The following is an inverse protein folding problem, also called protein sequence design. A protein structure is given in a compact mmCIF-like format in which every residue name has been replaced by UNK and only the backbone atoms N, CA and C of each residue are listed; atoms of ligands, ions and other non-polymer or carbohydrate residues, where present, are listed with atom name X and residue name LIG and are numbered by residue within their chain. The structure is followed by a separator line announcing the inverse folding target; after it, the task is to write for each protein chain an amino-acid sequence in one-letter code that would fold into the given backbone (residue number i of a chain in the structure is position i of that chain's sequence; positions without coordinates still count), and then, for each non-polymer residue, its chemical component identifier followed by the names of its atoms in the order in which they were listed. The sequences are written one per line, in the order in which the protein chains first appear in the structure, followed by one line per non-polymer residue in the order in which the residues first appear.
data_IF_222805001021
#
_entry.id   IF_222805001021
#
_cell.length_a   1.000
_cell.length_b   1.000
_cell.length_c   1.000
_cell.angle_alpha   90.00
_cell.angle_beta   90.00
_cell.angle_gamma   90.00
#
_symmetry.space_group_name_H-M   'P 1'
#
loop_
_entity.id
_entity.type
_entity.pdbx_description
1 polymer ?
#
# COMPACT_ATOMS: atom_id res chain seq x y z
N UNK A 1 9.64 -1.71 6.52
CA UNK A 1 9.15 -1.90 4.75
C UNK A 1 7.61 -1.59 5.06
N UNK A 2 7.42 -0.78 3.64
CA UNK A 2 6.41 -0.43 3.16
C UNK A 2 5.85 -1.21 2.41
N UNK A 3 4.49 -1.24 1.99
CA UNK A 3 3.69 -2.07 0.79
C UNK A 3 4.98 -2.16 -0.17
N UNK A 4 5.13 -0.58 -0.73
CA UNK A 4 6.22 -0.50 -1.94
C UNK A 4 7.55 -0.71 -1.82
N UNK A 5 8.04 -0.99 -0.59
CA UNK A 5 8.68 -2.10 -0.67
C UNK A 5 8.78 -3.46 -0.74
N UNK A 6 7.41 -3.89 0.11
CA UNK A 6 7.04 -5.43 -0.37
C UNK A 6 7.04 -5.69 -1.86
N UNK A 7 5.99 -4.90 -2.58
CA UNK A 7 6.05 -4.95 -3.82
C UNK A 7 7.25 -4.87 -5.11
N UNK A 8 8.81 -4.46 -4.27
CA UNK A 8 9.62 -4.16 -4.95
C UNK A 8 10.70 -5.16 -4.34
N UNK A 9 10.52 -5.93 -3.66
CA UNK A 9 11.40 -6.86 -2.78
C UNK A 9 11.47 -8.54 -3.28
N UNK A 10 12.71 -8.34 -4.12
CA UNK A 10 12.66 -10.13 -4.90
C UNK A 10 12.44 -10.73 -4.60
N UNK A 11 12.43 -10.95 -2.38
CA UNK A 11 12.08 -11.70 -2.16
C UNK A 11 10.32 -12.06 -2.28
N UNK A 12 9.45 -11.14 -2.58
CA UNK A 12 8.25 -11.67 -2.72
C UNK A 12 7.67 -11.31 -4.08
N UNK A 13 8.84 -11.86 -5.13
CA UNK A 13 8.38 -12.26 -6.35
C UNK A 13 7.05 -12.90 -6.85
N UNK A 14 6.54 -13.92 -6.39
CA UNK A 14 5.28 -14.62 -5.58
C UNK A 14 4.14 -13.71 -5.95
N UNK A 15 4.26 -12.51 -4.57
CA UNK A 15 3.20 -11.89 -4.35
C UNK A 15 2.77 -10.83 -5.68
N UNK A 16 3.98 -10.18 -6.28
CA UNK A 16 3.81 -9.38 -7.26
C UNK A 16 3.17 -10.09 -9.04
N UNK A 17 3.84 -11.30 -8.78
CA UNK A 17 3.25 -12.97 -9.83
C UNK A 17 2.09 -13.17 -9.57
N UNK A 18 1.36 -13.49 -8.51
CA UNK A 18 -0.13 -13.46 -7.99
C UNK A 18 -1.03 -11.89 -8.19
N UNK A 19 -0.37 -11.08 -8.00
CA UNK A 19 -1.00 -9.99 -8.84
C UNK A 19 -1.38 -9.84 -10.22
N UNK A 20 -0.32 -10.08 -10.56
CA UNK A 20 -0.17 -10.48 -12.20
C UNK A 20 -1.19 -10.75 -12.68
N UNK A 21 -1.37 -12.57 -12.35
CA UNK A 21 -1.96 -13.06 -12.46
C UNK A 21 -3.55 -12.85 -12.63
N UNK A 22 -3.83 -12.32 -10.92
CA UNK A 22 -5.47 -12.00 -10.80
C UNK A 22 -5.66 -10.91 -11.20
N UNK A 23 -4.66 -9.64 -11.74
CA UNK A 23 -5.22 -8.11 -11.81
C UNK A 23 -4.66 -7.70 -12.96
N UNK A 24 -5.18 -8.73 -14.02
CA UNK A 24 -4.26 -8.73 -15.42
C UNK A 24 -4.62 -7.02 -15.73
N UNK A 25 -3.47 -6.40 -16.16
CA UNK A 25 -3.39 -4.74 -17.11
C UNK A 25 -4.06 -5.16 -18.42
N UNK A 26 -5.18 -5.01 -18.43
CA UNK A 26 -5.82 -4.66 -19.99
C UNK A 26 -6.94 -3.86 -19.65
N UNK A 27 -5.98 -2.83 -18.80
CA UNK A 27 -7.29 -1.35 -18.92
C UNK A 27 -6.64 -0.73 -20.23
N UNK A 28 -7.37 -0.43 -21.47
CA UNK A 28 -6.94 0.17 -22.83
C UNK A 28 -6.13 2.04 -22.08
N UNK A 29 -5.33 1.79 -22.97
CA UNK A 29 -4.49 2.69 -22.91
C UNK A 29 -4.37 3.80 -23.48
N UNK A 30 -5.35 4.91 -22.69
CA UNK A 30 -5.83 6.62 -23.32
C UNK A 30 -4.68 7.60 -23.62
N UNK A 31 -4.55 8.00 -24.66
CA UNK A 31 -3.26 8.72 -24.83
C UNK A 31 -4.18 10.40 -24.37
N UNK A 32 -3.98 10.65 -23.70
CA UNK A 32 -4.14 12.13 -22.93
C UNK A 32 -2.76 13.06 -23.16
N UNK A 33 -3.14 14.07 -24.19
CA UNK A 33 -1.79 15.13 -24.22
C UNK A 33 -1.14 15.75 -22.91
N UNK A 34 0.08 15.91 -22.79
CA UNK A 34 1.09 16.63 -21.78
C UNK A 34 0.45 18.33 -22.10
N UNK A 35 0.07 18.14 -20.89
CA UNK A 35 -0.34 19.56 -20.50
C UNK A 35 0.60 20.35 -19.67
N UNK A 36 1.65 20.02 -19.28
CA UNK A 36 2.81 20.24 -18.51
C UNK A 36 3.72 19.52 -18.57
N UNK A 37 4.99 20.08 -19.58
CA UNK A 37 6.53 18.98 -19.94
C UNK A 37 7.34 19.28 -18.79
N UNK A 38 8.45 18.04 -18.90
CA UNK A 38 9.27 17.66 -18.08
C UNK A 38 10.30 19.06 -18.29
N UNK A 39 10.76 19.51 -17.52
CA UNK A 39 12.02 20.56 -17.72
C UNK A 39 13.25 19.49 -17.66
N UNK A 40 14.30 19.74 -17.98
CA UNK A 40 15.85 19.09 -18.27
C UNK A 40 16.38 18.94 -17.07
N UNK A 41 16.12 19.37 -15.90
CA UNK A 41 16.61 18.97 -14.98
C UNK A 41 16.96 17.73 -14.52
N UNK A 42 17.84 17.28 -13.74
CA UNK A 42 18.06 16.02 -13.84
C UNK A 42 17.44 14.62 -12.86
N UNK A 43 17.49 13.45 -12.92
CA UNK A 43 16.23 12.89 -12.38
C UNK A 43 16.03 12.52 -10.41
N UNK A 44 16.78 13.74 -9.95
CA UNK A 44 16.60 14.24 -8.64
C UNK A 44 15.42 15.15 -8.24
N UNK A 45 15.62 15.99 -9.14
CA UNK A 45 14.26 17.31 -9.33
C UNK A 45 12.78 16.14 -9.51
N UNK A 46 13.39 15.61 -9.88
CA UNK A 46 11.49 14.47 -10.34
C UNK A 46 11.36 13.77 -9.63
N UNK A 47 11.78 13.49 -8.21
CA UNK A 47 11.32 12.81 -7.49
C UNK A 47 10.66 14.17 -6.23
N UNK A 48 11.63 14.45 -6.19
CA UNK A 48 11.17 16.02 -4.86
C UNK A 48 9.78 16.77 -5.56
N UNK A 49 9.86 17.20 -6.73
CA UNK A 49 8.63 18.00 -7.51
C UNK A 49 7.41 17.07 -7.41
N UNK A 50 7.64 15.48 -7.63
CA UNK A 50 6.23 14.82 -7.36
C UNK A 50 5.84 15.06 -6.07
N UNK A 51 6.83 14.76 -4.90
CA UNK A 51 6.43 14.60 -3.59
C UNK A 51 6.00 16.36 -3.31
N UNK A 52 6.88 17.13 -3.67
CA UNK A 52 6.05 18.08 -3.30
C UNK A 52 5.04 18.94 -3.92
N UNK A 53 4.89 18.72 -5.08
CA UNK A 53 2.91 18.59 -5.52
C UNK A 53 1.79 18.04 -5.17
N UNK A 54 2.75 16.18 -4.45
CA UNK A 54 2.19 15.70 -3.85
C UNK A 54 1.29 16.34 -2.15
N UNK A 55 2.20 17.17 -1.29
CA UNK A 55 1.49 18.13 -0.41
C UNK A 55 0.70 19.47 -1.15
N UNK A 56 1.06 19.96 -1.87
CA UNK A 56 0.55 21.44 -2.19
C UNK A 56 -0.71 20.94 -2.45
N UNK A 57 -1.24 19.23 -3.44
CA UNK A 57 -2.34 19.18 -3.69
C UNK A 57 -3.44 18.50 -2.54
N UNK A 58 -2.56 17.80 -1.44
CA UNK A 58 -3.36 18.05 -0.88
C UNK A 58 -3.40 18.74 0.35
N UNK A 59 -3.11 20.44 0.16
CA UNK A 59 -3.30 21.42 1.30
C UNK A 59 -4.97 21.79 0.63
N UNK A 60 -4.74 21.73 -1.09
CA UNK A 60 -5.72 22.16 -1.70
C UNK A 60 -6.92 21.49 -1.62
N UNK A 61 -6.88 19.94 -1.27
CA UNK A 61 -8.00 19.01 -0.91
C UNK A 61 -8.72 19.49 0.29
N UNK A 62 -7.72 20.34 1.39
CA UNK A 62 -7.91 20.14 2.60
C UNK A 62 -8.93 21.96 2.65
N UNK A 63 -8.74 22.36 1.72
CA UNK A 63 -9.37 23.79 1.52
C UNK A 63 -10.36 23.37 1.32
N UNK A 64 -10.94 22.87 -0.23
CA UNK A 64 -11.94 22.91 -1.28
C UNK A 64 -12.97 21.77 -0.60
N UNK A 65 -12.37 21.33 0.63
CA UNK A 65 -13.18 20.20 0.99
C UNK A 65 -13.09 19.88 2.88
N UNK A 66 -13.20 21.39 3.23
CA UNK A 66 -12.96 21.65 4.52
C UNK A 66 -14.30 20.81 5.22
N UNK A 67 -15.41 21.01 4.39
CA UNK A 67 -16.58 20.04 5.43
C UNK A 67 -16.93 19.01 5.24
N UNK A 68 -16.03 18.11 4.34
CA UNK A 68 -16.13 16.36 4.46
C UNK A 68 -14.91 15.80 5.14
N UNK A 69 -13.97 16.76 5.57
CA UNK A 69 -12.41 16.60 6.11
C UNK A 69 -12.35 15.45 7.31
N UNK A 70 -11.89 14.08 7.08
CA UNK A 70 -11.34 13.60 8.66
C UNK A 70 -10.21 14.20 9.58
N UNK A 71 -9.89 14.16 10.61
CA UNK A 71 -9.04 15.08 11.31
C UNK A 71 -8.06 15.19 10.64
N UNK A 72 -6.91 16.53 10.90
CA UNK A 72 -5.24 16.36 10.65
C UNK A 72 -4.48 15.35 10.84
N UNK A 73 -3.73 14.81 10.02
CA UNK A 73 -2.68 13.79 10.35
C UNK A 73 -1.57 14.64 10.22
N UNK A 74 -0.46 14.22 11.14
CA UNK A 74 0.97 14.90 11.11
C UNK A 74 1.19 14.59 9.37
N UNK A 75 2.29 15.44 9.14
CA UNK A 75 3.12 15.01 8.19
C UNK A 75 4.08 14.71 8.21
N UNK A 76 4.15 13.50 7.49
CA UNK A 76 5.41 12.72 7.53
C UNK A 76 7.11 13.47 7.61
N UNK A 77 6.96 14.38 6.94
CA UNK A 77 8.13 15.50 7.30
C UNK A 77 8.10 15.81 8.80
N UNK A 78 7.13 15.42 9.43
CA UNK A 78 7.09 15.81 10.71
C UNK A 78 7.81 14.92 12.30
N UNK A 79 7.91 13.85 11.17
CA UNK A 79 8.10 12.77 11.52
C UNK A 79 9.78 12.68 11.64
N UNK A 80 10.28 12.88 10.14
CA UNK A 80 11.40 13.22 9.94
C UNK A 80 12.35 14.64 10.64
N UNK A 81 11.59 15.74 11.00
CA UNK A 81 12.12 16.53 11.87
C UNK A 81 12.30 16.14 13.10
N UNK A 82 11.44 15.32 13.83
CA UNK A 82 11.76 14.50 15.15
C UNK A 82 13.05 13.60 14.72
N UNK A 83 13.03 12.78 13.59
CA UNK A 83 14.45 12.23 14.00
C UNK A 83 15.83 12.75 13.66
N UNK A 84 15.90 14.02 12.84
CA UNK A 84 16.82 14.63 13.28
C UNK A 84 17.16 15.14 14.56
N UNK A 85 16.22 16.23 14.75
CA UNK A 85 16.34 16.72 16.12
C UNK A 85 17.22 15.37 17.12
N UNK A 86 16.71 14.37 17.64
CA UNK A 86 16.70 13.01 18.24
C UNK A 86 17.93 12.74 17.94
N UNK A 87 18.46 12.43 16.43
CA UNK A 87 19.88 11.53 15.80
C UNK A 87 21.03 12.80 16.94
N UNK A 88 20.51 14.01 16.55
CA UNK A 88 21.65 15.27 16.54
C UNK A 88 21.32 15.77 18.39
N UNK A 89 20.60 15.51 19.08
CA UNK A 89 21.15 15.12 20.97
C UNK A 89 21.70 14.23 21.02
N UNK A 90 22.03 12.89 20.15
CA UNK A 90 22.45 11.97 20.99
C UNK A 90 23.86 11.87 20.29
N UNK A 91 24.15 13.19 19.62
CA UNK A 91 25.53 13.41 18.79
C UNK A 91 26.30 14.21 19.79
N UNK A 92 25.52 15.37 20.25
CA UNK A 92 26.05 16.06 20.78
C UNK A 92 26.22 15.63 22.32
N UNK A 93 25.96 14.23 22.97
CA UNK A 93 26.49 13.45 23.94
C UNK A 93 27.51 12.95 23.84
N UNK A 94 28.00 12.56 22.58
CA UNK A 94 28.30 11.49 22.41
C UNK A 94 30.29 11.95 21.31
N UNK A 95 29.85 12.97 21.03
CA UNK A 95 30.89 13.78 19.92
C UNK A 95 30.29 15.08 19.68
N UNK A 96 30.75 15.80 20.91
CA UNK A 96 29.87 17.29 20.95
C UNK A 96 30.70 18.45 19.98
N UNK A 97 31.73 18.05 19.54
CA UNK A 97 32.61 19.16 18.56
C UNK A 97 32.01 18.95 17.17
N UNK A 98 31.44 17.68 17.31
CA UNK A 98 30.86 17.37 15.53
C UNK A 98 29.38 17.87 15.51
N UNK A 99 28.76 17.92 16.61
CA UNK A 99 27.45 18.18 16.91
C UNK A 99 27.41 19.97 16.46
N UNK A 100 28.27 20.25 17.51
CA UNK A 100 28.14 21.92 17.32
C UNK A 100 28.59 22.49 15.76
N UNK A 101 28.76 21.38 15.14
CA UNK A 101 28.78 22.34 13.41
C UNK A 101 27.00 22.10 12.80
N UNK A 102 26.88 21.17 12.98
CA UNK A 102 24.99 20.92 12.65
C UNK A 102 24.21 21.56 13.78
N UNK A 103 24.45 21.81 14.74
CA UNK A 103 23.27 22.92 15.62
C UNK A 103 22.83 23.53 14.49
N UNK A 104 23.08 25.17 14.35
CA UNK A 104 22.92 25.68 13.76
C UNK A 104 22.23 25.39 12.31
N UNK A 105 22.41 24.40 11.81
CA UNK A 105 21.46 23.86 10.53
C UNK A 105 20.73 23.06 11.06
N UNK A 106 20.06 22.54 12.27
CA UNK A 106 19.26 21.89 12.90
C UNK A 106 18.29 22.93 13.19
N UNK A 107 18.71 24.15 14.02
CA UNK A 107 17.93 25.50 14.54
C UNK A 107 17.23 25.93 12.92
N UNK A 108 18.44 25.96 12.16
CA UNK A 108 17.35 26.25 10.54
C UNK A 108 16.55 25.66 9.88
N UNK A 109 16.43 24.54 10.37
CA UNK A 109 15.44 23.54 9.72
C UNK A 109 14.32 23.64 10.71
N UNK A 110 14.79 23.54 11.62
CA UNK A 110 13.24 23.93 12.46
C UNK A 110 12.32 25.26 12.28
N UNK A 111 13.01 26.44 12.00
CA UNK A 111 12.67 27.76 11.73
C UNK A 111 11.88 27.48 10.26
N UNK A 112 12.63 26.89 9.07
CA UNK A 112 11.80 26.98 7.89
C UNK A 112 10.69 26.12 8.14
N UNK A 113 10.71 24.92 8.83
CA UNK A 113 9.66 23.94 9.13
C UNK A 113 8.38 24.61 9.64
N UNK A 114 8.62 25.81 11.18
CA UNK A 114 7.40 26.87 11.45
C UNK A 114 7.09 27.08 10.61
N UNK A 115 8.14 27.81 9.59
CA UNK A 115 7.27 29.28 8.29
C UNK A 115 6.39 27.96 7.38
N UNK A 116 6.69 26.50 7.23
CA UNK A 116 6.08 26.15 6.50
C UNK A 116 4.89 25.67 6.99
N UNK A 117 4.66 25.24 8.27
CA UNK A 117 3.66 25.75 8.83
C UNK A 117 2.63 26.77 9.10
N UNK A 118 2.98 28.10 8.94
CA UNK A 118 2.86 29.49 9.05
C UNK A 118 1.91 29.51 7.21
N UNK A 119 2.66 29.14 6.19
CA UNK A 119 2.04 29.61 4.91
C UNK A 119 1.36 28.45 4.71
N UNK A 120 1.39 26.67 5.17
CA UNK A 120 -0.02 26.01 5.00
C UNK A 120 -1.22 26.85 5.70
N UNK A 121 -1.13 26.99 6.42
CA UNK A 121 -2.21 27.80 7.44
C UNK A 121 -2.76 29.12 6.50
N UNK A 122 -1.93 29.69 6.15
CA UNK A 122 -2.25 31.30 5.49
C UNK A 122 -2.96 30.07 4.21
N UNK A 123 -2.54 29.72 3.44
CA UNK A 123 -2.96 29.08 2.66
C UNK A 123 -4.47 28.73 2.49
N UNK A 124 -4.15 27.94 3.86
CA UNK A 124 -5.97 27.41 4.00
C UNK A 124 -6.62 28.03 4.38
N UNK A 125 -6.52 29.44 4.19
CA UNK A 125 -7.70 30.70 4.96
C UNK A 125 -7.37 31.09 3.49
N UNK A 126 -6.64 31.56 2.46
CA UNK A 126 -6.43 32.62 1.87
C UNK A 126 -6.64 31.98 0.32
N UNK A 127 -6.80 30.67 -0.13
CA UNK A 127 -6.65 29.87 -1.16
C UNK A 127 -5.00 30.59 -2.12
N UNK A 128 -4.53 31.84 -1.73
CA UNK A 128 -3.36 32.09 -2.41
C UNK A 128 -2.32 31.36 -2.11
N UNK A 129 -1.85 30.88 -3.76
CA UNK A 129 -0.38 30.19 -3.93
C UNK A 129 0.21 30.93 -3.92
N UNK A 130 1.10 31.11 -3.01
CA UNK A 130 2.72 32.20 -2.89
C UNK A 130 3.90 30.94 -3.27
N UNK A 131 5.36 31.49 -3.81
CA UNK A 131 6.26 31.03 -4.22
C UNK A 131 6.78 30.09 -2.73
N UNK A 132 6.49 31.19 -1.65
CA UNK A 132 7.19 30.25 -0.18
C UNK A 132 6.12 29.59 -0.08
N UNK A 133 4.84 29.49 -0.41
CA UNK A 133 4.50 28.51 -0.18
C UNK A 133 4.82 26.85 -0.63
N UNK A 134 5.53 27.26 -2.26
CA UNK A 134 5.54 26.19 -2.39
C UNK A 134 6.93 25.71 -2.20
N UNK A 135 7.82 26.60 -1.99
CA UNK A 135 9.52 26.32 -1.49
C UNK A 135 9.20 25.61 0.00
N UNK A 136 7.85 25.77 0.59
CA UNK A 136 7.75 25.29 1.98
C UNK A 136 7.35 23.39 1.90
N UNK A 137 6.58 23.33 0.57
CA UNK A 137 6.29 22.27 -0.38
C UNK A 137 7.79 21.13 -0.33
N UNK A 138 8.81 21.87 -1.46
CA UNK A 138 9.74 21.22 -1.43
C UNK A 138 11.06 20.95 -0.31
N UNK A 139 10.89 21.98 0.69
CA UNK A 139 10.94 21.24 1.81
C UNK A 139 10.60 20.31 2.58
N UNK A 140 9.14 20.04 2.62
CA UNK A 140 8.70 18.72 3.15
C UNK A 140 8.66 17.50 2.35
N UNK A 141 9.30 17.84 1.08
CA UNK A 141 9.42 16.61 0.25
C UNK A 141 10.58 16.49 0.32
N UNK A 142 12.14 16.98 0.98
CA UNK A 142 13.05 16.98 1.41
C UNK A 142 12.87 16.20 2.99
N UNK A 143 12.27 16.62 4.05
CA UNK A 143 11.80 15.38 4.44
C UNK A 143 11.90 14.35 4.89
N UNK A 144 10.55 14.04 3.70
CA UNK A 144 10.12 12.93 3.32
C UNK A 144 11.07 11.87 2.80
N UNK A 145 12.00 12.60 2.52
CA UNK A 145 13.65 11.58 1.74
C UNK A 145 14.27 11.15 2.93
N UNK A 146 14.24 11.92 4.28
CA UNK A 146 14.83 11.65 5.25
C UNK A 146 13.99 10.94 6.35
N UNK A 147 12.40 10.49 6.59
CA UNK A 147 11.70 9.60 7.03
C UNK A 147 12.10 8.17 6.49
N UNK A 148 11.82 8.42 4.46
CA UNK A 148 11.65 7.01 3.80
C UNK A 148 13.33 6.60 4.09
N UNK A 149 14.71 7.02 4.39
CA UNK A 149 15.43 6.40 4.05
C UNK A 149 16.13 5.76 5.31
N UNK A 150 15.37 6.54 6.30
CA UNK A 150 16.02 6.38 7.80
C UNK A 150 17.02 7.41 8.17
N UNK A 151 17.86 8.01 7.44
CA UNK A 151 18.84 8.33 7.17
C UNK A 151 19.01 9.81 7.78
N UNK A 152 19.21 10.79 8.95
CA UNK A 152 19.18 11.55 9.03
C UNK A 152 20.03 12.71 8.49
N UNK A 153 20.98 12.16 8.31
CA UNK A 153 22.20 13.14 7.22
C UNK A 153 21.39 13.68 5.94
N UNK A 154 20.87 13.11 5.17
CA UNK A 154 20.20 13.62 4.12
C UNK A 154 19.40 15.22 4.47
N UNK A 155 18.85 15.36 5.67
CA UNK A 155 18.45 16.52 5.67
C UNK A 155 19.35 17.74 5.51
N UNK A 156 20.40 17.82 5.82
CA UNK A 156 21.48 18.38 5.67
C UNK A 156 22.67 18.24 4.99
N UNK A 157 22.33 17.25 3.50
CA UNK A 157 22.85 17.39 2.83
C UNK A 157 22.26 18.71 1.63
N UNK A 158 22.88 19.64 1.01
CA UNK A 158 22.95 21.11 0.05
C UNK A 158 22.38 19.56 -0.93
N UNK A 159 21.09 19.06 -1.34
CA UNK A 159 20.74 19.23 -2.57
C UNK A 159 20.35 20.81 -2.58
N UNK A 160 21.08 21.50 -3.54
CA UNK A 160 21.60 22.72 -3.88
C UNK A 160 20.09 22.76 -4.58
N UNK A 161 18.96 23.40 -4.80
CA UNK A 161 18.25 23.40 -5.84
C UNK A 161 19.33 24.16 -6.73
N UNK A 162 19.63 23.20 -7.72
CA UNK A 162 20.02 23.48 -9.41
C UNK A 162 19.13 24.44 -9.79
N UNK A 163 17.63 24.94 -9.90
CA UNK A 163 17.59 25.98 -9.93
C UNK A 163 16.20 26.04 -9.53
N UNK A 164 16.71 26.82 -8.14
CA UNK A 164 15.32 26.72 -7.48
C UNK A 164 13.67 27.28 -7.95
N UNK A 165 14.54 28.80 -8.96
CA UNK A 165 13.27 29.07 -9.98
C UNK A 165 12.57 28.16 -10.69
N UNK A 166 13.26 27.71 -11.34
CA UNK A 166 12.53 26.68 -12.15
C UNK A 166 11.68 25.23 -11.61
N UNK A 167 12.09 24.87 -10.06
CA UNK A 167 11.39 24.24 -9.30
C UNK A 167 10.00 24.65 -9.07
N UNK A 168 9.87 25.83 -8.70
CA UNK A 168 8.96 26.60 -8.21
C UNK A 168 8.11 26.50 -9.09
N UNK A 169 8.99 26.88 -10.23
CA UNK A 169 7.93 27.37 -11.73
C UNK A 169 7.12 26.20 -12.28
N UNK A 170 8.00 25.00 -11.60
CA UNK A 170 7.51 23.34 -11.94
C UNK A 170 6.15 23.11 -11.61
N UNK A 171 6.40 23.13 -10.09
CA UNK A 171 5.27 22.89 -9.16
C UNK A 171 3.84 24.14 -9.29
N UNK A 172 4.64 24.67 -9.91
CA UNK A 172 3.01 26.59 -9.69
C UNK A 172 2.41 25.80 -11.46
N UNK A 173 2.91 25.55 -12.23
CA UNK A 173 2.20 25.03 -13.34
C UNK A 173 1.74 23.79 -13.75
N UNK A 174 2.35 22.49 -12.42
CA UNK A 174 0.85 21.47 -12.16
C UNK A 174 0.07 21.70 -11.52
N UNK A 175 0.14 22.43 -10.48
CA UNK A 175 -1.27 22.87 -9.56
C UNK A 175 -2.33 23.81 -10.44
N UNK A 176 -1.61 24.82 -11.13
CA UNK A 176 -2.37 26.01 -12.08
C UNK A 176 -3.26 24.89 -13.25
N UNK A 177 -2.68 23.46 -14.10
CA UNK A 177 -3.46 22.58 -14.66
C UNK A 177 -4.63 21.76 -14.11
N UNK A 178 -4.79 21.40 -12.66
CA UNK A 178 -5.68 20.69 -12.38
C UNK A 178 -6.85 21.22 -12.44
N UNK A 179 -7.78 20.28 -12.97
CA UNK A 179 -9.22 20.44 -12.95
C UNK A 179 -9.66 19.88 -11.63
N UNK A 180 -9.70 20.73 -10.60
CA UNK A 180 -10.43 20.77 -9.11
C UNK A 180 -11.76 20.12 -8.88
N UNK A 181 -12.65 20.17 -10.36
CA UNK A 181 -13.98 19.32 -10.12
C UNK A 181 -14.12 17.74 -9.88
N UNK A 182 -13.71 17.30 -10.32
CA UNK A 182 -13.44 15.90 -9.56
C UNK A 182 -12.90 15.41 -8.94
N UNK A 183 -12.45 16.19 -7.92
CA UNK A 183 -11.83 15.70 -6.69
C UNK A 183 -12.95 17.22 -5.32
N UNK A 184 -14.11 17.67 -5.55
CA UNK A 184 -14.92 18.43 -4.72
C UNK A 184 -15.48 16.85 -4.31
N UNK A 185 -15.38 16.69 -2.77
CA UNK A 185 -16.15 15.39 -2.05
C UNK A 185 -17.61 16.26 -1.70
N UNK A 186 -18.10 15.02 -1.52
CA UNK A 186 -20.06 15.03 -0.97
C UNK A 186 -20.11 14.54 -0.19
N UNK A 187 -19.29 13.44 0.57
CA UNK A 187 -19.71 12.81 1.77
C UNK A 187 -18.39 12.48 2.36
N UNK A 188 -17.30 12.47 1.69
CA UNK A 188 -15.64 11.91 2.85
C UNK A 188 -14.58 12.14 1.87
N UNK A 189 -13.58 13.15 2.43
CA UNK A 189 -12.39 13.39 1.93
C UNK A 189 -11.48 13.05 3.01
N UNK A 190 -10.36 11.79 2.54
CA UNK A 190 -9.56 11.45 3.58
C UNK A 190 -8.16 11.78 2.97
N UNK A 191 -7.61 12.35 3.70
CA UNK A 191 -6.13 12.29 2.84
C UNK A 191 -4.72 11.17 3.49
N UNK A 192 -3.88 11.12 2.84
CA UNK A 192 -3.07 10.08 3.28
C UNK A 192 -3.73 8.88 4.57
N UNK A 193 -4.79 8.32 3.95
CA UNK A 193 -5.33 7.25 4.53
C UNK A 193 -4.21 6.21 4.69
N UNK A 194 -4.05 5.35 6.42
CA UNK A 194 -3.54 4.83 6.85
C UNK A 194 -4.30 3.58 6.81
N UNK A 195 -3.78 2.30 6.69
CA UNK A 195 -4.75 1.12 6.69
C UNK A 195 -5.21 0.71 8.29
N UNK A 196 -4.55 1.42 9.30
CA UNK A 196 -4.43 1.02 10.54
C UNK A 196 -3.43 -0.55 11.01
N UNK A 197 -3.77 -1.45 11.45
CA UNK A 197 -3.56 -3.04 11.85
C UNK A 197 -3.12 -3.69 10.46
N UNK A 198 -3.58 -3.20 9.46
CA UNK A 198 -3.88 -4.08 7.75
C UNK A 198 -2.58 -3.44 7.20
N UNK A 199 -2.51 -1.53 7.35
CA UNK A 199 -0.96 -1.21 6.59
C UNK A 199 0.16 -1.97 7.95
N UNK A 200 -0.07 -2.14 8.91
CA UNK A 200 1.41 -2.75 9.53
C UNK A 200 1.48 -4.26 9.15
N UNK A 201 0.66 -4.94 8.50
CA UNK A 201 0.94 -6.18 8.01
C UNK A 201 2.17 -6.04 7.28
N UNK A 202 2.37 -4.95 5.85
CA UNK A 202 2.77 -4.54 5.08
C UNK A 202 4.07 -3.39 5.53
N UNK A 203 4.07 -3.65 6.93
CA UNK A 203 4.86 -2.57 7.56
C UNK A 203 5.04 -1.04 6.87
N UNK A 204 3.62 -0.65 6.89
CA UNK A 204 3.77 0.62 6.64
C UNK A 204 3.05 1.08 5.19
N UNK A 205 1.81 1.54 5.30
CA UNK A 205 0.79 1.86 3.32
C UNK A 205 0.27 2.90 3.88
N UNK A 206 0.43 3.68 3.24
CA UNK A 206 -0.10 5.54 3.05
C UNK A 206 -0.64 5.57 1.24
N UNK A 207 -1.79 5.39 1.41
CA UNK A 207 -2.55 5.52 -0.16
C UNK A 207 -2.75 7.27 -0.06
N UNK A 208 -2.52 7.82 -1.01
CA UNK A 208 -2.19 9.64 -0.98
C UNK A 208 -3.79 9.82 -0.57
N UNK A 209 -4.60 9.90 -1.34
CA UNK A 209 -6.13 10.11 -1.06
C UNK A 209 -7.55 8.78 -1.01
N UNK A 210 -8.62 9.73 -0.43
CA UNK A 210 -9.65 8.53 -0.84
C UNK A 210 -10.56 9.69 -0.46
N UNK A 211 -11.32 9.61 -1.41
CA UNK A 211 -12.55 10.61 -1.67
C UNK A 211 -13.61 9.91 -2.27
N UNK A 212 -14.94 9.76 -1.96
CA UNK A 212 -16.35 9.34 -2.17
C UNK A 212 -16.17 7.75 -2.84
N UNK A 213 -15.39 7.40 -1.98
CA UNK A 213 -15.08 5.87 -2.35
C UNK A 213 -14.63 5.50 -3.15
N UNK A 214 -13.40 6.69 -3.83
CA UNK A 214 -12.28 6.53 -4.94
C UNK A 214 -11.39 6.48 -4.15
N UNK A 215 -10.34 5.52 -3.80
CA UNK A 215 -9.11 5.61 -3.82
C UNK A 215 -7.91 6.10 -5.20
N UNK A 216 -7.46 7.10 -4.42
CA UNK A 216 -6.59 7.69 -5.23
C UNK A 216 -5.24 7.44 -5.24
N UNK A 217 -4.43 7.69 -6.08
CA UNK A 217 -2.58 7.69 -6.01
C UNK A 217 -2.39 8.93 -7.15
N UNK A 218 -1.40 9.19 -6.98
CA UNK A 218 -0.90 10.95 -7.85
C UNK A 218 0.51 9.91 -8.16
N UNK A 219 0.60 10.36 -9.76
CA UNK A 219 1.65 9.67 -10.90
C UNK A 219 1.69 11.28 -10.98
N UNK A 220 2.71 11.91 -11.01
CA UNK A 220 3.80 12.76 -11.61
C UNK A 220 4.36 12.40 -12.27
N UNK A 221 4.02 11.91 -13.20
CA UNK A 221 5.25 10.53 -14.48
C UNK A 221 4.82 11.78 -16.23
N UNK A 222 5.87 11.60 -16.75
CA UNK A 222 6.29 12.39 -18.15
C UNK A 222 5.24 11.41 -18.99
N UNK A 223 4.80 10.07 -18.86
CA UNK A 223 3.56 9.31 -19.32
C UNK A 223 2.87 8.66 -18.39
N UNK A 224 1.57 8.95 -19.46
CA UNK A 224 0.29 8.66 -18.80
C UNK A 224 0.26 6.91 -19.07
N UNK A 225 0.49 6.10 -18.71
CA UNK A 225 0.56 4.72 -18.86
C UNK A 225 0.17 3.78 -17.21
N UNK A 226 -0.72 3.32 -17.21
CA UNK A 226 -0.81 2.13 -16.04
C UNK A 226 0.18 1.57 -15.91
N UNK A 227 1.31 1.70 -14.95
CA UNK A 227 2.33 0.45 -15.01
C UNK A 227 1.92 -0.63 -14.03
N UNK A 228 2.39 -1.63 -14.45
CA UNK A 228 2.18 -2.90 -13.55
C UNK A 228 2.77 -2.42 -12.08
N UNK A 229 3.53 -2.18 -11.69
CA UNK A 229 4.03 -1.10 -10.31
C UNK A 229 2.66 -0.39 -9.62
N UNK A 230 2.14 0.82 -10.62
CA UNK A 230 0.96 1.20 -9.98
C UNK A 230 -0.10 0.75 -9.55
N UNK A 231 -0.61 -0.06 -11.37
CA UNK A 231 -1.62 -1.12 -10.35
C UNK A 231 -1.59 -2.34 -9.28
N UNK A 232 -0.59 -2.80 -8.92
CA UNK A 232 0.27 -3.55 -7.77
C UNK A 232 -0.19 -2.64 -6.46
N UNK A 233 0.74 -1.42 -7.07
CA UNK A 233 0.05 -0.79 -5.40
C UNK A 233 -0.90 -0.30 -5.05
N UNK A 234 -2.04 0.14 -5.81
CA UNK A 234 -3.54 0.23 -5.62
C UNK A 234 -4.16 -0.65 -5.62
N UNK A 235 -4.05 -1.74 -5.48
CA UNK A 235 -4.67 -2.74 -5.74
C UNK A 235 -4.10 -3.46 -3.99
N UNK A 236 -2.94 -3.50 -3.87
CA UNK A 236 -2.89 -3.52 -2.18
C UNK A 236 -3.40 -2.58 -1.37
N UNK A 237 -3.37 -1.57 -1.73
CA UNK A 237 -4.21 -0.71 -1.23
C UNK A 237 -5.80 -0.91 -1.20
N UNK A 238 -6.52 -1.48 -1.50
CA UNK A 238 -7.81 -1.58 -1.88
C UNK A 238 -7.71 -3.13 -0.65
N UNK A 239 -6.90 -4.28 -1.08
CA UNK A 239 -7.02 -5.47 -0.62
C UNK A 239 -6.13 -5.01 1.18
N UNK A 240 -6.12 -4.01 1.71
CA UNK A 240 -5.70 -3.38 3.23
C UNK A 240 -6.67 -2.94 3.22
N UNK A 241 -7.88 -2.03 2.79
CA UNK A 241 -8.42 -1.19 3.35
C UNK A 241 -10.17 -2.38 3.34
N UNK A 242 -9.73 -3.73 2.67
CA UNK A 242 -11.17 -4.69 3.24
C UNK A 242 -10.76 -5.08 4.32
N UNK A 243 -9.51 -4.80 4.58
CA UNK A 243 -9.19 -5.50 6.29
C UNK A 243 -9.01 -4.32 7.02
N UNK A 244 -8.94 -2.81 7.08
CA UNK A 244 -9.15 -1.66 7.60
C UNK A 244 -10.82 -1.19 7.93
N UNK A 245 -11.42 -2.31 8.96
CA UNK A 245 -12.96 -2.29 9.95
C UNK A 245 -13.04 -1.17 11.03
N UNK A 246 -14.15 -1.29 11.05
CA UNK A 246 -15.19 -1.08 12.12
C UNK A 246 -16.42 -1.57 11.80
N UNK A 247 -16.84 -2.08 13.29
CA UNK A 247 -17.88 -3.53 13.28
C UNK A 247 -17.97 -4.20 12.23
N UNK A 248 -16.80 -4.92 11.55
CA UNK A 248 -17.09 -5.27 10.15
C UNK A 248 -17.03 -4.35 8.71
N UNK A 249 -17.41 -3.54 8.79
CA UNK A 249 -17.61 -2.65 7.37
C UNK A 249 -16.13 -1.84 7.38
N UNK A 250 -15.62 -1.82 6.09
CA UNK A 250 -14.51 -1.28 5.77
C UNK A 250 -14.78 0.39 6.26
N UNK A 251 -13.75 1.35 7.15
CA UNK A 251 -14.03 2.26 7.39
C UNK A 251 -14.21 3.23 6.14
N UNK A 252 -13.60 2.91 5.08
CA UNK A 252 -13.78 4.01 3.72
C UNK A 252 -13.89 2.89 2.90
N UNK A 253 -15.75 2.73 2.49
CA UNK A 253 -15.91 1.54 1.51
C UNK A 253 -15.43 1.98 0.12
N UNK A 254 -14.34 1.61 -0.46
CA UNK A 254 -13.74 2.00 -1.65
C UNK A 254 -14.68 1.02 -3.11
N UNK A 255 -15.07 1.54 -3.75
CA UNK A 255 -15.40 1.08 -5.34
C UNK A 255 -15.03 1.74 -6.69
N UNK A 256 -13.65 2.42 -6.35
CA UNK A 256 -13.10 2.56 -7.84
C UNK A 256 -11.32 2.21 -7.25
N UNK A 257 -10.61 2.26 -7.65
CA UNK A 257 -9.28 2.60 -7.79
C UNK A 257 -8.92 3.80 -8.85
N UNK A 258 -7.82 4.58 -8.77
CA UNK A 258 -7.53 5.26 -9.64
C UNK A 258 -6.28 6.11 -9.24
N UNK A 259 -5.76 6.52 -10.69
CA UNK A 259 -4.49 6.89 -11.13
C UNK A 259 -4.26 8.32 -11.41
N UNK A 260 -4.25 9.47 -10.40
CA UNK A 260 -4.17 10.70 -11.15
C UNK A 260 -2.44 11.36 -11.42
N UNK A 261 -2.86 11.54 -13.12
CA UNK A 261 -1.53 12.29 -13.78
C UNK A 261 -1.38 13.60 -14.03
N UNK A 262 -1.23 14.01 -12.96
CA UNK A 262 -1.24 15.55 -13.22
C UNK A 262 -0.67 16.36 -14.20
N UNK A 263 0.59 15.95 -15.02
CA UNK A 263 0.95 16.65 -16.43
C UNK A 263 -0.09 16.41 -17.80
N UNK A 264 -1.06 15.39 -17.27
CA UNK A 264 -1.83 15.49 -18.11
C UNK A 264 -3.18 15.86 -18.01
N UNK A 265 -3.65 16.52 -17.15
CA UNK A 265 -4.70 16.41 -16.09
C UNK A 265 -5.48 15.63 -16.44
N UNK A 266 -5.26 14.03 -16.40
CA UNK A 266 -6.18 12.99 -16.14
C UNK A 266 -6.20 11.95 -15.12
N UNK A 267 -7.56 11.31 -14.77
CA UNK A 267 -7.86 10.54 -14.00
C UNK A 267 -8.02 9.57 -14.05
N UNK A 268 -7.49 8.41 -14.26
CA UNK A 268 -7.78 7.08 -14.42
C UNK A 268 -8.15 6.48 -13.70
N UNK A 269 -9.79 6.26 -14.47
CA UNK A 269 -10.75 5.51 -12.93
C UNK A 269 -11.34 4.08 -13.22
N UNK A 270 -10.70 3.08 -12.25
CA UNK A 270 -10.65 1.71 -12.67
C UNK A 270 -12.42 0.91 -11.57
N UNK A 271 -13.27 0.53 -11.88
CA UNK A 271 -13.87 -0.01 -11.00
C UNK A 271 -13.57 -1.20 -10.02
N UNK A 272 -13.73 -1.22 -8.59
CA UNK A 272 -13.09 -2.40 -8.44
C UNK A 272 -13.50 -3.94 -8.59
N UNK A 273 -14.85 -3.86 -9.02
CA UNK A 273 -15.82 -4.84 -9.59
C UNK A 273 -15.26 -4.80 -11.10
N UNK A 274 -14.44 -4.55 -11.66
CA UNK A 274 -14.09 -4.83 -13.39
C UNK A 274 -12.96 -6.40 -12.70
N UNK A 275 -12.71 -6.47 -11.77
CA UNK A 275 -11.76 -7.57 -11.30
C UNK A 275 -12.49 -8.71 -10.96
N UNK A 276 -13.45 -8.71 -9.51
CA UNK A 276 -13.65 -9.23 -8.56
C UNK A 276 -14.98 -8.73 -8.35
N UNK A 277 -16.02 -10.01 -8.08
CA UNK A 277 -17.57 -9.61 -6.99
C UNK A 277 -16.80 -9.25 -5.86
N UNK A 278 -17.63 -8.92 -4.58
CA UNK A 278 -17.27 -9.03 -2.77
C UNK A 278 -16.54 -10.25 -2.98
N UNK A 279 -17.06 -11.34 -2.95
CA UNK A 279 -17.09 -13.08 -2.70
C UNK A 279 -15.68 -13.30 -3.17
N UNK A 280 -15.08 -12.59 -4.37
CA UNK A 280 -13.99 -13.06 -5.27
C UNK A 280 -12.97 -12.31 -4.68
N UNK A 281 -13.09 -11.10 -4.08
CA UNK A 281 -12.26 -9.98 -3.41
C UNK A 281 -11.90 -10.82 -2.21
N UNK A 282 -13.09 -11.17 -1.21
CA UNK A 282 -12.78 -11.68 0.31
C UNK A 282 -12.09 -12.94 -0.28
N UNK A 283 -11.68 -14.10 -1.32
CA UNK A 283 -10.47 -14.90 -1.38
C UNK A 283 -9.47 -14.25 -1.73
N UNK A 284 -9.66 -12.99 -2.76
CA UNK A 284 -7.94 -12.43 -3.07
C UNK A 284 -7.70 -11.69 -1.69
N UNK A 285 -8.23 -11.29 -0.70
CA UNK A 285 -7.49 -10.78 0.50
C UNK A 285 -6.58 -11.54 1.29
N UNK A 286 -7.39 -13.37 1.61
CA UNK A 286 -6.60 -14.31 2.51
C UNK A 286 -5.61 -14.69 1.55
N UNK A 287 -5.90 -14.74 0.56
CA UNK A 287 -4.38 -14.67 -0.66
C UNK A 287 -3.28 -14.12 -0.17
N UNK A 288 -3.61 -12.73 -0.54
CA UNK A 288 -2.51 -11.81 -0.30
C UNK A 288 -2.15 -11.33 1.15
N UNK A 289 -2.75 -11.86 2.54
CA UNK A 289 -2.57 -11.86 3.43
C UNK A 289 -1.45 -12.95 3.61
N UNK A 290 -1.25 -14.05 2.86
CA UNK A 290 -0.51 -15.58 3.46
C UNK A 290 0.79 -14.96 2.59
N UNK A 291 0.24 -14.46 1.13
CA UNK A 291 1.75 -14.29 0.55
C UNK A 291 2.56 -13.21 0.83
N UNK A 292 2.02 -11.82 2.03
CA UNK A 292 2.96 -11.00 2.81
C UNK A 292 3.41 -11.66 3.62
N UNK A 293 3.01 -12.79 4.29
CA UNK A 293 3.12 -12.91 5.98
C UNK A 293 4.28 -14.33 5.26
N UNK A 294 4.44 -14.89 4.68
CA UNK A 294 5.22 -15.79 3.90
C UNK A 294 5.66 -15.60 1.92
N UNK A 295 6.56 -15.39 2.16
CA UNK A 295 7.23 -15.03 0.82
C UNK A 295 7.69 -16.24 0.50
N UNK A 296 7.83 -17.14 0.47
CA UNK A 296 7.96 -18.77 0.01
C UNK A 296 6.85 -19.39 -0.20
N UNK A 297 5.59 -19.14 0.06
CA UNK A 297 4.11 -19.31 -0.68
C UNK A 297 3.62 -19.50 -1.89
N UNK A 298 4.02 -20.62 -2.63
CA UNK A 298 3.53 -20.59 -3.99
C UNK A 298 2.23 -21.27 -4.15
N UNK A 299 1.42 -20.77 -5.13
CA UNK A 299 0.28 -20.76 -5.59
C UNK A 299 0.14 -21.68 -6.58
N UNK A 300 -0.43 -23.08 -6.46
CA UNK A 300 -0.25 -23.65 -7.64
C UNK A 300 -1.90 -24.10 -7.98
N UNK A 301 -1.88 -23.75 -9.59
CA UNK A 301 -3.26 -23.99 -9.91
C UNK A 301 -3.09 -25.73 -10.51
N UNK A 302 -4.84 -25.96 -9.85
CA UNK A 302 -5.29 -27.82 -9.15
C UNK A 302 -5.60 -27.83 -10.98
N UNK A 303 -6.11 -27.44 -11.72
CA UNK A 303 -6.55 -27.95 -12.78
C UNK A 303 -5.71 -28.43 -13.84
N UNK A 304 -4.50 -27.66 -13.71
CA UNK A 304 -3.18 -28.14 -14.81
C UNK A 304 -2.18 -29.09 -14.43
N UNK A 305 -2.35 -29.13 -12.90
CA UNK A 305 -0.77 -29.65 -12.39
C UNK A 305 0.54 -28.97 -12.71
N UNK A 306 0.20 -28.14 -13.40
CA UNK A 306 1.35 -27.05 -13.79
C UNK A 306 1.62 -25.79 -12.21
N UNK A 307 2.82 -25.37 -11.84
CA UNK A 307 3.34 -24.61 -11.30
C UNK A 307 3.08 -23.07 -12.08
N UNK A 308 2.39 -22.29 -11.57
CA UNK A 308 1.82 -20.95 -11.75
C UNK A 308 3.07 -20.34 -12.46
N UNK A 309 4.42 -20.75 -11.54
CA UNK A 309 5.67 -19.73 -11.82
C UNK A 309 6.37 -21.29 -11.28
N UNK A 310 7.24 -21.10 -12.28
CA UNK A 310 8.65 -21.57 -12.16
C UNK A 310 10.16 -20.91 -12.05
N UNK A 311 10.42 -20.05 -10.45
CA UNK A 311 11.64 -19.89 -9.84
C UNK A 311 12.32 -20.37 -8.80
N UNK A 312 13.27 -20.59 -8.85
CA UNK A 312 14.11 -21.76 -8.35
C UNK A 312 14.52 -21.65 -7.62
N UNK A 313 14.34 -20.33 -6.55
CA UNK A 313 14.75 -20.22 -4.61
C UNK A 313 13.76 -20.80 -3.35
N UNK A 314 13.85 -21.91 -3.92
CA UNK A 314 12.99 -22.98 -2.50
C UNK A 314 13.85 -22.76 -1.45
N UNK A 315 13.69 -22.22 -0.35
CA UNK A 315 14.39 -22.53 0.97
C UNK A 315 14.01 -23.37 1.02
N UNK A 316 15.05 -24.46 2.32
CA UNK A 316 14.46 -25.30 3.16
C UNK A 316 14.07 -25.31 4.16
N UNK A 317 13.41 -25.44 4.56
CA UNK A 317 12.74 -26.00 6.30
C UNK A 317 11.85 -27.11 6.11
N UNK A 318 11.42 -27.35 7.76
CA UNK A 318 11.75 -28.67 8.43
C UNK A 318 10.70 -28.72 8.77
N UNK A 319 9.50 -29.83 8.57
CA UNK A 319 8.50 -30.08 9.06
C UNK A 319 7.97 -31.75 9.63
N UNK A 320 7.37 -32.06 10.66
CA UNK A 320 7.21 -33.28 11.30
C UNK A 320 5.65 -33.94 10.75
N UNK A 321 5.46 -34.54 10.26
CA UNK A 321 4.53 -35.25 9.27
C UNK A 321 3.18 -35.44 10.12
N UNK A 322 3.21 -35.87 11.68
CA UNK A 322 2.36 -35.81 12.15
C UNK A 322 1.82 -34.27 13.05
N UNK A 323 2.32 -33.36 12.89
CA UNK A 323 1.68 -32.22 12.85
C UNK A 323 1.61 -31.10 11.70
N UNK A 324 1.49 -31.35 10.71
CA UNK A 324 1.43 -30.83 9.62
C UNK A 324 -0.31 -30.70 9.27
N UNK A 325 -0.79 -28.98 8.94
CA UNK A 325 -1.89 -28.15 9.03
C UNK A 325 -1.79 -27.72 7.93
N UNK A 326 -3.37 -27.33 7.23
CA UNK A 326 -3.05 -26.48 5.78
C UNK A 326 -2.99 -24.95 6.38
N UNK A 327 -2.46 -24.55 5.84
CA UNK A 327 -1.79 -23.00 6.16
C UNK A 327 -2.97 -22.22 5.79
N UNK A 328 -4.18 -22.56 4.98
CA UNK A 328 -4.99 -21.77 4.70
C UNK A 328 -6.54 -21.72 6.20
N UNK A 329 -6.34 -23.17 6.60
CA UNK A 329 -7.49 -23.05 7.46
C UNK A 329 -7.36 -24.33 8.65
N UNK A 330 -5.91 -24.38 8.68
CA UNK A 330 -5.28 -25.02 9.96
C UNK A 330 -5.90 -26.58 10.32
N UNK A 331 -6.53 -26.97 8.99
CA UNK A 331 -7.03 -28.85 9.15
C UNK A 331 -5.90 -29.39 9.19
N UNK A 332 -5.50 -30.55 10.10
CA UNK A 332 -5.25 -31.55 10.00
C UNK A 332 -5.24 -32.78 8.81
N UNK A 333 -6.73 -32.62 8.31
CA UNK A 333 -6.80 -33.47 7.29
C UNK A 333 -6.39 -32.98 5.50
N UNK A 334 -5.62 -33.76 5.39
CA UNK A 334 -5.32 -33.33 3.96
C UNK A 334 -5.20 -34.84 2.81
N UNK A 335 -5.19 -34.99 1.74
CA UNK A 335 -4.75 -35.71 0.63
C UNK A 335 -3.28 -35.32 -0.09
N UNK A 336 -2.72 -36.41 0.23
CA UNK A 336 -1.60 -36.67 -0.66
C UNK A 336 -1.77 -37.04 -2.10
N UNK A 337 -1.50 -36.17 -3.55
CA UNK A 337 -1.55 -37.06 -4.91
C UNK A 337 -0.80 -38.31 -5.30
N UNK A 338 -1.46 -39.34 -5.31
CA UNK A 338 -0.80 -40.30 -5.70
C UNK A 338 0.39 -40.94 -6.40
N UNK A 339 0.63 -39.71 -7.34
CA UNK A 339 1.48 -39.15 -8.37
C UNK A 339 2.66 -39.42 -8.23
N UNK A 340 3.23 -39.02 -6.17
CA UNK A 340 4.53 -38.85 -5.65
C UNK A 340 5.29 -37.49 -5.88
N UNK A 341 6.34 -37.62 -5.04
CA UNK A 341 6.77 -36.50 -5.77
C UNK A 341 7.03 -35.50 -7.08
N UNK A 342 6.84 -34.48 -6.73
CA UNK A 342 7.14 -33.78 -8.38
C UNK A 342 8.68 -34.05 -9.06
N UNK A 343 8.94 -33.80 -10.16
CA UNK A 343 10.43 -33.88 -10.61
C UNK A 343 11.58 -33.01 -9.90
N UNK A 344 10.83 -32.08 -9.10
CA UNK A 344 11.56 -30.98 -8.04
C UNK A 344 11.60 -31.42 -6.62
N UNK A 345 10.68 -32.52 -6.46
CA UNK A 345 11.03 -32.92 -4.99
C UNK A 345 10.38 -32.65 -4.35
N UNK A 346 9.30 -31.97 -5.10
CA UNK A 346 7.82 -31.47 -4.09
C UNK A 346 6.52 -32.23 -3.63
N UNK A 347 6.22 -32.23 -2.85
CA UNK A 347 5.00 -32.85 -2.22
C UNK A 347 3.83 -32.28 -2.43
N UNK A 348 2.34 -32.57 -3.25
CA UNK A 348 1.26 -31.60 -3.71
C UNK A 348 0.49 -31.86 -2.29
N UNK A 349 -0.11 -31.06 -1.71
CA UNK A 349 -1.09 -31.55 -0.26
C UNK A 349 -2.48 -30.74 -1.10
N UNK A 350 -3.25 -31.39 -0.86
CA UNK A 350 -5.17 -30.76 -0.43
C UNK A 350 -5.63 -30.75 0.15
N UNK A 351 -6.07 -29.93 1.13
CA UNK A 351 -6.88 -30.37 2.23
C UNK A 351 -8.10 -30.52 2.16
N UNK A 352 -8.45 -31.45 2.86
CA UNK A 352 -9.94 -31.66 2.71
C UNK A 352 -10.96 -31.01 2.86
N UNK A 353 -10.67 -30.10 4.23
CA UNK A 353 -11.64 -29.12 5.43
C UNK A 353 -11.92 -27.81 3.97
N UNK A 354 -10.69 -26.91 3.75
CA UNK A 354 -10.99 -25.86 3.01
C UNK A 354 -10.52 -26.46 1.48
N UNK A 355 -10.28 -27.29 1.04
CA UNK A 355 -9.95 -27.51 -0.44
C UNK A 355 -9.10 -27.35 -1.22
N UNK A 356 -8.23 -26.43 -0.54
CA UNK A 356 -7.38 -25.75 -1.17
C UNK A 356 -6.06 -26.15 -1.63
N UNK A 357 -5.23 -26.39 -2.41
CA UNK A 357 -3.87 -26.71 -2.65
C UNK A 357 -2.71 -25.92 -2.25
N UNK A 358 -1.56 -26.61 -1.46
CA UNK A 358 -0.35 -26.21 -1.15
C UNK A 358 0.69 -27.61 -1.34
N UNK A 359 2.03 -26.70 -1.51
CA UNK A 359 2.97 -27.79 -2.11
C UNK A 359 4.28 -27.43 -0.94
N UNK A 360 4.87 -28.85 -1.02
CA UNK A 360 6.40 -28.40 0.25
C UNK A 360 7.49 -29.69 -0.28
N UNK A 361 8.81 -29.45 -0.23
CA UNK A 361 9.22 -30.24 -0.20
C UNK A 361 10.29 -30.83 1.18
N UNK A 362 10.34 -32.41 0.43
CA UNK A 362 11.13 -32.90 1.43
C UNK A 362 12.41 -33.38 0.98
N UNK A 363 13.82 -33.78 1.77
CA UNK A 363 14.88 -34.25 1.63
C UNK A 363 14.75 -35.38 2.22
N UNK A 364 14.76 -36.99 0.95
CA UNK A 364 15.48 -37.79 1.93
C UNK A 364 16.48 -38.18 2.02
N UNK A 365 17.02 -38.86 3.18
CA UNK A 365 18.41 -39.21 3.83
C UNK A 365 18.67 -38.73 5.30
N UNK A 366 17.66 -39.21 6.21
CA UNK A 366 18.40 -39.46 7.44
C UNK A 366 17.32 -40.08 8.35
N UNK A 367 17.87 -40.70 9.55
CA UNK A 367 17.14 -41.70 9.96
C UNK A 367 16.02 -41.17 10.99
N UNK A 368 15.15 -41.91 11.99
CA UNK A 368 13.53 -41.33 12.23
C UNK A 368 13.52 -40.58 13.57
N UNK A 369 14.83 -39.83 13.61
CA UNK A 369 14.19 -38.32 13.93
C UNK A 369 14.99 -37.21 13.26
N UNK A 370 14.34 -37.22 12.06
CA UNK A 370 14.81 -35.38 10.99
C UNK A 370 13.86 -34.73 11.46
N UNK A 371 14.45 -33.61 12.09
CA UNK A 371 14.20 -32.35 13.01
C UNK A 371 13.40 -31.40 12.10
N UNK A 372 12.48 -30.83 12.12
CA UNK A 372 11.42 -30.00 11.34
C UNK A 372 11.40 -28.10 12.40
N UNK A 373 11.69 -27.59 11.60
CA UNK A 373 11.66 -25.70 11.93
C UNK A 373 10.29 -25.02 11.56
N UNK A 374 9.21 -25.36 12.15
CA UNK A 374 8.01 -23.89 12.24
C UNK A 374 8.21 -23.32 13.29
N UNK A 375 7.81 -22.43 13.73
CA UNK A 375 7.33 -21.80 14.86
C UNK A 375 5.87 -21.61 14.90
N UNK A 376 4.78 -22.57 15.74
CA UNK A 376 3.85 -22.46 16.04
C UNK A 376 3.30 -20.88 16.30
N UNK A 377 3.01 -20.18 15.46
CA UNK A 377 2.27 -19.16 16.22
C UNK A 377 0.63 -20.07 16.64
N UNK A 378 0.27 -19.75 17.89
CA UNK A 378 -0.83 -19.52 18.37
C UNK A 378 -1.78 -18.65 18.24
N UNK A 379 -2.24 -18.05 17.25
CA UNK A 379 -2.66 -16.75 16.60
C UNK A 379 -4.24 -16.58 17.76
N UNK A 380 -3.90 -15.71 19.00
CA UNK A 380 -5.00 -14.81 19.53
C UNK A 380 -5.89 -14.42 18.00
N UNK A 381 -6.25 -14.46 17.36
CA UNK A 381 -7.41 -13.43 16.67
C UNK A 381 -7.52 -12.80 17.54
N UNK A 382 -7.35 -11.38 17.60
CA UNK A 382 -7.30 -10.06 17.93
C UNK A 382 -8.96 -10.06 18.15
N UNK A 383 -10.00 -10.44 19.12
CA UNK A 383 -10.93 -10.82 19.48
C UNK A 383 -12.29 -9.56 18.72
N UNK A 384 -11.72 -8.94 17.79
CA UNK A 384 -12.56 -8.13 16.84
C UNK A 384 -12.59 -8.41 15.72
N UNK A 385 -11.73 -9.69 14.94
CA UNK A 385 -11.81 -10.21 13.60
C UNK A 385 -12.72 -11.64 13.91
N UNK A 386 -12.18 -12.34 15.31
CA UNK A 386 -13.17 -13.31 15.47
C UNK A 386 -14.81 -12.88 15.22
N UNK A 387 -14.94 -11.98 16.11
CA UNK A 387 -16.48 -11.05 16.33
C UNK A 387 -16.98 -11.05 14.69
N UNK A 388 -16.14 -10.74 13.87
CA UNK A 388 -16.33 -10.42 12.54
C UNK A 388 -16.70 -10.96 11.60
N UNK A 389 -15.72 -12.44 11.86
CA UNK A 389 -16.46 -13.25 10.92
C UNK A 389 -17.37 -13.60 11.32
N UNK A 390 -17.72 -13.95 12.58
CA UNK A 390 -18.93 -14.47 13.20
C UNK A 390 -20.13 -14.01 12.78
N UNK A 391 -20.25 -12.40 12.85
CA UNK A 391 -21.14 -11.60 12.21
C UNK A 391 -21.44 -11.52 10.48
N UNK A 392 -20.38 -11.89 9.89
CA UNK A 392 -20.16 -11.91 8.60
C UNK A 392 -21.46 -13.78 8.17
N UNK A 393 -20.96 -14.38 8.84
CA UNK A 393 -21.43 -15.84 8.76
C UNK A 393 -23.03 -15.46 9.16
N UNK A 394 -23.28 -14.96 10.24
CA UNK A 394 -24.99 -14.59 10.56
C UNK A 394 -25.37 -13.82 9.56
N UNK A 395 -24.92 -12.60 9.12
CA UNK A 395 -25.18 -12.33 7.95
C UNK A 395 -25.60 -12.92 6.72
N UNK A 396 -24.69 -13.91 6.04
CA UNK A 396 -24.54 -14.35 5.00
C UNK A 396 -25.97 -15.51 5.53
N UNK A 397 -26.18 -16.05 6.49
CA UNK A 397 -27.07 -17.39 7.15
C UNK A 397 -28.56 -16.27 6.89
N UNK A 398 -28.82 -15.55 7.40
CA UNK A 398 -29.85 -14.12 7.00
C UNK A 398 -30.13 -14.30 5.80
N UNK A 399 -29.42 -13.86 5.54
CA UNK A 399 -29.26 -13.62 3.85
C UNK A 399 -30.24 -15.13 3.11
N UNK A 400 -29.20 -15.96 3.25
CA UNK A 400 -29.32 -17.03 2.83
C UNK A 400 -31.53 -17.33 3.36
N UNK A 401 -31.41 -17.84 4.60
CA UNK A 401 -32.88 -17.40 4.74
C UNK A 401 -33.96 -16.83 4.42
N UNK A 402 -33.18 -15.03 3.94
CA UNK A 402 -34.68 -14.25 3.24
C UNK A 402 -34.55 -14.91 1.54
N UNK A 403 -33.63 -15.57 1.25
CA UNK A 403 -34.05 -16.09 -0.45
C UNK A 403 -34.78 -17.40 -0.36
N UNK A 404 -34.63 -18.13 0.43
CA UNK A 404 -35.48 -19.61 0.78
C UNK A 404 -36.94 -19.07 1.23
N UNK A 405 -36.96 -17.94 1.59
CA UNK A 405 -38.77 -17.73 2.48
C UNK A 405 -39.08 -17.08 1.25
N UNK A 406 -38.62 -16.26 0.02
CA UNK A 406 -38.95 -15.54 -1.01
C UNK A 406 -39.05 -16.93 -2.21
N UNK A 407 -38.19 -17.75 -2.46
CA UNK A 407 -38.47 -18.83 -3.20
C UNK A 407 -39.56 -19.92 -2.64
N UNK A 408 -39.95 -20.05 -1.13
CA UNK A 408 -41.00 -21.04 -0.70
C UNK A 408 -42.86 -20.24 -1.07
N UNK A 409 -42.41 -18.79 -0.91
CA UNK A 409 -43.45 -17.89 -1.44
C UNK A 409 -43.83 -18.00 -2.48
N UNK A 410 -43.04 -18.09 -3.55
CA UNK A 410 -43.03 -17.76 -4.99
C UNK A 410 -43.37 -19.49 -5.56
N UNK A 411 -43.24 -20.66 -4.37
CA UNK A 411 -43.94 -21.96 -5.25
C UNK A 411 -45.04 -22.18 -4.95
N UNK A 412 -46.09 -21.17 -3.61
CA UNK A 412 -47.29 -21.39 -3.21
C UNK A 412 -48.25 -20.32 -3.74
N UNK A 413 -48.07 -19.61 -4.12
CA UNK A 413 -48.08 -18.52 -5.36
C UNK A 413 -48.41 -19.08 -6.72
#
# INVERSE_FOLDING_TARGET
MSLTSILQSPLHSNLTAWLRHHFPNNIPVVRVPITVHKERNGDLSYSRIGTAFDYLFRFQLERINAQFRQEPRQWIAEHALGMVTSSQARKAKTKPEAAAKTLPLVARLESDFDDAKGQYQAFLRSGVLTPELILSCLLLAKLDVVYRTGRPEFAFREVAFDDEAAEIDQVEKLFQAVNWEPFLAQHHCVLNPTFGRAGMLVGGADADIIIDGVLIDLKVTATQTLQRSYLNQLIGYYLLSLMHTKDCEPIYPIHTIALYFPRADYLLKIPVAHYFDQAGYQQRKAEFIGLVRDYNLDLVDWNNNEYLFTDSSAVKYRVDRHSFKCPYCQADKYSINAAGQTPTGRYKYKCKSCNKSFSTVFSEGMSMQSVIKVKLFGYRIDYEETECLEKELQRAAEESRKKLALYEKSRTA
#
